data_IF_857459194776
#
_entry.id   IF_857459194776
#
_cell.length_a   1.000
_cell.length_b   1.000
_cell.length_c   1.000
_cell.angle_alpha   90.00
_cell.angle_beta   90.00
_cell.angle_gamma   90.00
#
_symmetry.space_group_name_H-M   'P 1'
#
loop_
_entity.id
_entity.type
_entity.pdbx_description
1 polymer ?
#
# COMPACT_ATOMS: atom_id res chain seq x y z
N UNK A 1 -4.97 -7.90 1.32
CA UNK A 1 -5.85 -8.61 2.64
C UNK A 1 -5.27 -9.68 3.59
N UNK A 2 -4.28 -10.49 2.70
CA UNK A 2 -3.30 -12.09 3.35
C UNK A 2 -2.11 -11.05 4.08
N UNK A 3 -1.69 -10.37 4.20
CA UNK A 3 -0.26 -9.74 4.81
C UNK A 3 -0.89 -8.93 5.84
N UNK A 4 -2.63 -8.28 6.25
CA UNK A 4 -2.96 -7.69 7.25
C UNK A 4 -3.66 -8.66 7.87
N UNK A 5 -4.24 -9.72 7.49
CA UNK A 5 -4.90 -10.84 8.40
C UNK A 5 -3.21 -11.60 9.14
N UNK A 6 -2.51 -12.08 8.62
CA UNK A 6 -1.15 -12.62 9.28
C UNK A 6 -0.67 -11.73 10.35
N UNK A 7 -0.64 -10.12 9.88
CA UNK A 7 -0.49 -8.91 10.37
C UNK A 7 -1.09 -8.95 12.38
N UNK A 8 -2.27 -8.90 12.09
CA UNK A 8 -3.60 -9.03 13.20
C UNK A 8 -3.40 -7.40 13.44
N UNK A 9 -3.06 -7.45 14.81
CA UNK A 9 -3.17 -6.10 15.43
C UNK A 9 -1.36 -5.33 15.31
N UNK A 10 -0.77 -6.27 15.04
CA UNK A 10 0.78 -5.86 14.40
C UNK A 10 0.77 -4.58 13.20
N UNK A 11 -0.34 -4.69 12.50
CA UNK A 11 -0.86 -4.12 11.59
C UNK A 11 -1.01 -2.21 11.94
N UNK A 12 -1.34 -2.08 13.21
CA UNK A 12 -1.50 -0.99 13.32
C UNK A 12 -0.27 0.06 13.88
N UNK A 13 -0.08 1.12 12.74
CA UNK A 13 0.64 1.87 13.23
C UNK A 13 1.87 1.39 11.77
N UNK A 14 1.96 0.15 11.58
CA UNK A 14 2.68 -0.84 10.82
C UNK A 14 3.19 0.12 9.50
N UNK A 15 4.07 -0.05 8.60
CA UNK A 15 4.45 0.03 7.01
C UNK A 15 4.62 -1.07 6.51
N UNK A 16 3.63 -1.32 5.19
CA UNK A 16 3.67 -2.06 3.94
C UNK A 16 4.49 -1.74 3.09
N UNK A 17 5.05 -2.89 2.11
CA UNK A 17 5.81 -2.76 0.79
C UNK A 17 4.94 -3.99 0.11
N UNK A 18 5.09 -3.12 -1.01
CA UNK A 18 4.76 -4.01 -2.30
C UNK A 18 5.79 -4.57 -3.30
N UNK A 19 5.65 -5.20 -3.78
CA UNK A 19 6.82 -5.58 -4.37
C UNK A 19 6.40 -5.27 -6.41
N UNK A 20 5.20 -4.81 -6.44
CA UNK A 20 5.03 -4.17 -7.99
C UNK A 20 3.34 -2.86 -7.42
N UNK A 21 3.40 -2.23 -8.17
CA UNK A 21 2.53 -1.53 -8.38
C UNK A 21 0.65 -1.52 -7.75
N UNK A 22 0.07 -1.05 -6.58
CA UNK A 22 -1.22 -1.36 -6.73
C UNK A 22 -1.92 -0.75 -8.27
N UNK A 23 -2.88 -2.10 -8.70
CA UNK A 23 -3.61 -1.85 -9.91
C UNK A 23 -4.29 -1.26 -9.24
N UNK A 24 -5.13 -1.10 -8.20
CA UNK A 24 -6.87 -0.71 -7.69
C UNK A 24 -6.49 0.04 -6.14
N UNK A 25 -7.60 0.79 -5.97
CA UNK A 25 -7.34 1.38 -4.47
C UNK A 25 -7.74 0.45 -3.42
N UNK A 26 -8.64 -0.81 -3.92
CA UNK A 26 -8.76 -1.64 -2.87
C UNK A 26 -7.92 -2.49 -1.75
N UNK A 27 -6.15 -2.72 -2.60
CA UNK A 27 -5.51 -2.79 -1.44
C UNK A 27 -4.75 -2.22 -0.35
N UNK A 28 -5.02 -0.82 -1.10
CA UNK A 28 -5.18 0.35 0.17
C UNK A 28 -5.61 0.69 0.92
N UNK A 29 -7.14 0.31 0.68
CA UNK A 29 -7.87 0.10 1.33
C UNK A 29 -7.79 -0.51 2.81
N UNK A 30 -8.02 -1.70 1.87
CA UNK A 30 -7.30 -3.14 2.85
C UNK A 30 -6.68 -2.43 4.00
N UNK A 31 -5.55 -2.18 3.68
CA UNK A 31 -4.19 -1.69 4.16
C UNK A 31 -4.27 -0.34 5.22
N UNK A 32 -5.18 0.14 5.03
CA UNK A 32 -5.75 1.68 6.04
C UNK A 32 -6.88 1.14 6.96
N UNK A 33 -7.40 0.13 6.36
CA UNK A 33 -8.76 -0.82 7.86
C UNK A 33 -7.99 -1.48 8.17
N UNK A 34 -6.66 -1.92 8.03
CA UNK A 34 -5.93 -2.62 9.29
C UNK A 34 -4.77 -1.86 9.81
N UNK A 35 -5.21 -0.66 9.89
CA UNK A 35 -4.07 0.40 11.05
C UNK A 35 -2.94 0.62 9.96
N UNK A 36 -2.73 0.06 8.81
CA UNK A 36 -1.32 0.80 7.88
C UNK A 36 -1.07 2.50 8.34
N UNK A 37 0.30 3.25 8.04
CA UNK A 37 0.36 4.55 8.25
C UNK A 37 1.46 4.43 7.39
N UNK A 38 1.81 3.71 6.89
CA UNK A 38 3.31 3.75 5.55
C UNK A 38 3.12 2.59 4.44
N UNK A 39 3.19 3.14 3.35
CA UNK A 39 2.79 2.01 2.16
C UNK A 39 3.98 2.93 1.21
N UNK A 40 5.08 1.53 0.81
CA UNK A 40 5.71 1.74 -0.42
C UNK A 40 5.43 0.94 -0.93
N UNK A 41 5.74 1.27 -2.64
CA UNK A 41 5.61 0.55 -3.68
C UNK A 41 6.66 1.21 -4.79
N UNK A 42 6.85 0.45 -6.58
CA UNK A 42 7.19 0.73 -7.11
C UNK A 42 6.89 2.11 -8.19
N UNK A 43 5.46 2.39 -7.98
CA UNK A 43 4.79 3.46 -9.13
C UNK A 43 4.54 2.98 -10.51
N UNK A 44 4.02 3.68 -11.21
CA UNK A 44 3.83 3.26 -12.86
C UNK A 44 2.69 2.47 -12.78
N UNK A 45 2.00 3.10 -12.36
CA UNK A 45 0.10 2.71 -12.45
C UNK A 45 0.13 3.84 -13.37
N UNK A 46 -1.05 3.60 -14.40
CA UNK A 46 -2.26 4.61 -14.78
C UNK A 46 -3.05 5.18 -13.75
N UNK A 47 -3.34 4.47 -12.97
CA UNK A 47 -3.90 5.21 -11.82
C UNK A 47 -2.85 5.58 -10.74
N UNK A 48 -1.93 5.74 -10.59
CA UNK A 48 -1.24 6.17 -8.98
C UNK A 48 -1.89 7.50 -9.25
N UNK A 49 -2.00 8.58 -9.75
CA UNK A 49 -3.08 9.46 -8.48
C UNK A 49 -4.42 8.84 -8.11
N UNK A 50 -5.37 8.38 -8.18
CA UNK A 50 -6.15 7.52 -7.63
C UNK A 50 -5.56 7.09 -6.37
N UNK A 51 -4.51 6.69 -6.75
CA UNK A 51 -3.77 5.65 -5.40
C UNK A 51 -3.08 6.73 -4.22
N UNK A 52 -2.59 8.18 -4.52
CA UNK A 52 -2.40 8.91 -4.00
C UNK A 52 -3.32 9.67 -3.19
N UNK A 53 -4.37 9.61 -3.71
CA UNK A 53 -5.76 10.42 -3.34
C UNK A 53 -6.39 9.75 -2.06
N UNK A 54 -6.17 8.45 -2.41
CA UNK A 54 -6.59 7.16 -1.28
C UNK A 54 -5.77 7.34 -0.23
N UNK A 55 -4.43 7.38 -0.34
CA UNK A 55 -3.19 7.59 0.73
C UNK A 55 -3.71 8.59 1.45
N UNK A 56 -4.33 9.77 0.93
CA UNK A 56 -4.16 11.35 1.67
C UNK A 56 -5.38 11.13 1.87
N UNK A 57 -6.22 10.53 1.91
CA UNK A 57 -8.15 10.25 2.41
C UNK A 57 -7.94 9.47 3.80
N UNK A 58 -6.71 8.87 4.00
CA UNK A 58 -6.51 7.22 4.73
C UNK A 58 -5.24 8.04 5.66
N UNK A 59 -4.82 9.24 5.14
CA UNK A 59 -3.68 9.34 5.88
C UNK A 59 -2.61 8.07 6.33
N UNK A 60 -2.43 8.17 5.23
CA UNK A 60 -1.13 7.16 4.72
C UNK A 60 0.23 8.07 3.93
N UNK A 61 1.16 7.83 4.52
CA UNK A 61 2.44 8.10 4.10
C UNK A 61 2.80 7.22 2.96
N UNK A 62 2.81 7.96 1.71
CA UNK A 62 3.38 6.83 0.18
C UNK A 62 4.43 7.34 -0.01
N UNK A 63 5.24 5.76 -0.93
CA UNK A 63 6.60 6.12 -1.34
C UNK A 63 6.80 5.30 -2.64
N UNK A 64 7.07 5.94 -3.49
CA UNK A 64 7.22 5.44 -4.55
C UNK A 64 8.95 5.27 -4.62
N UNK A 65 9.36 3.79 -5.46
CA UNK A 65 10.89 3.15 -5.39
C UNK A 65 10.86 3.27 -7.21
N UNK A 66 10.15 3.40 -7.81
CA UNK A 66 10.69 3.28 -9.62
C UNK A 66 11.31 2.23 -9.51
N UNK A 67 10.97 0.86 -8.79
CA UNK A 67 11.70 -0.53 -9.23
C UNK A 67 10.77 -1.19 -8.83
N UNK A 68 10.54 -2.76 -9.37
CA UNK A 68 9.77 -3.37 -9.33
C UNK A 68 10.73 -4.76 -9.18
N UNK A 69 9.98 -5.57 -7.94
CA UNK A 69 10.78 -6.76 -7.27
C UNK A 69 9.99 -7.59 -7.77
N UNK A 70 9.93 -8.33 -8.44
CA UNK A 70 8.90 -9.31 -8.98
C UNK A 70 10.35 -10.51 -8.90
N UNK A 71 9.84 -11.88 -8.34
CA UNK A 71 10.01 -13.21 -8.17
C UNK A 71 9.08 -13.72 -8.19
N UNK A 72 9.39 -14.93 -9.17
CA UNK A 72 8.43 -16.12 -9.60
C UNK A 72 9.07 -17.16 -8.57
#
# INVERSE_FOLDING_TARGET
ELACKKAAEQAIGASLASDAFFPFRDGLETAAKAGVKAIIQPGGSVRDSELIAAANEHGIAMVFTGKRHFRH
#
